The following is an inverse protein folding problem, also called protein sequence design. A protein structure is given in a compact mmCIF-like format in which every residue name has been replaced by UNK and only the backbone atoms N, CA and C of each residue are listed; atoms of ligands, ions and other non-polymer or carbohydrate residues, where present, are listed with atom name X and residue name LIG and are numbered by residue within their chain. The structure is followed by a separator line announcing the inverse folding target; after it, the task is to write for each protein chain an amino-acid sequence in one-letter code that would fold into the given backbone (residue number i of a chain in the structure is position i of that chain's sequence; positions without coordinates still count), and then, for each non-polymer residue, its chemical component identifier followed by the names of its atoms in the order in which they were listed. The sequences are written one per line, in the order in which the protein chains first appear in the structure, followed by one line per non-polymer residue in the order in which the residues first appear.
data_IF_022039102578
#
_entry.id   IF_022039102578
#
_cell.length_a   1.000
_cell.length_b   1.000
_cell.length_c   1.000
_cell.angle_alpha   90.00
_cell.angle_beta   90.00
_cell.angle_gamma   90.00
#
_symmetry.space_group_name_H-M   'P 1'
#
loop_
_entity.id
_entity.type
_entity.pdbx_description
1 polymer ?
#
# COMPACT_ATOMS: atom_id res chain seq x y z
N UNK A 1 8.78 -14.25 -1.30
CA UNK A 1 8.93 -14.80 -2.49
C UNK A 1 8.61 -13.52 -3.46
N UNK A 2 8.18 -12.21 -3.34
CA UNK A 2 7.89 -11.11 -4.31
C UNK A 2 9.24 -10.31 -4.08
N UNK A 3 9.56 -10.33 -3.24
CA UNK A 3 11.46 -9.66 -2.98
C UNK A 3 12.16 -10.32 -4.48
N UNK A 4 12.01 -11.25 -4.79
CA UNK A 4 12.85 -12.02 -5.74
C UNK A 4 12.44 -11.64 -6.91
N UNK A 5 11.06 -11.37 -7.18
CA UNK A 5 10.77 -11.35 -8.46
C UNK A 5 10.84 -9.35 -8.79
N UNK A 6 10.90 -8.81 -7.75
CA UNK A 6 11.23 -7.59 -7.81
C UNK A 6 12.58 -6.95 -8.10
N UNK A 7 13.60 -8.12 -7.73
CA UNK A 7 15.12 -7.90 -7.64
C UNK A 7 15.20 -8.43 -9.38
N UNK A 8 14.55 -9.20 -9.91
CA UNK A 8 14.66 -9.04 -11.59
C UNK A 8 14.23 -8.12 -12.49
N UNK A 9 13.26 -7.35 -12.00
CA UNK A 9 13.22 -6.17 -13.18
C UNK A 9 13.70 -4.79 -12.76
N UNK A 10 14.90 -4.87 -13.63
CA UNK A 10 15.64 -2.96 -13.84
C UNK A 10 15.19 -1.95 -14.35
N UNK A 11 13.55 -2.06 -14.39
CA UNK A 11 12.67 -1.18 -15.37
C UNK A 11 11.51 -0.40 -13.82
N UNK A 12 11.91 1.15 -14.05
CA UNK A 12 10.72 1.88 -12.69
C UNK A 12 9.52 1.98 -13.33
N UNK A 13 9.51 1.85 -14.74
CA UNK A 13 8.13 1.78 -15.04
C UNK A 13 7.16 0.71 -14.79
N UNK A 14 7.85 -0.42 -14.79
CA UNK A 14 7.24 -1.96 -14.65
C UNK A 14 6.72 -1.71 -12.50
N UNK A 15 8.08 -1.69 -12.36
CA UNK A 15 7.64 -1.29 -10.77
C UNK A 15 6.52 -0.59 -10.48
N UNK A 16 6.80 0.51 -11.19
CA UNK A 16 5.18 1.39 -10.88
C UNK A 16 3.54 0.98 -11.40
N UNK A 17 3.98 -0.03 -12.39
CA UNK A 17 2.58 -0.44 -13.06
C UNK A 17 2.38 -1.70 -11.72
N UNK A 18 3.04 -2.52 -11.51
CA UNK A 18 3.13 -3.58 -10.59
C UNK A 18 2.40 -3.05 -9.38
N UNK A 19 2.81 -1.81 -8.97
CA UNK A 19 2.64 -0.96 -7.36
C UNK A 19 0.96 -0.45 -7.70
N UNK A 20 0.60 -0.20 -8.65
CA UNK A 20 -0.82 0.20 -9.38
C UNK A 20 -1.75 -1.41 -9.14
N UNK A 21 -1.07 -1.82 -9.63
CA UNK A 21 -2.17 -3.49 -10.15
C UNK A 21 -2.03 -4.05 -8.51
N UNK A 22 -0.94 -4.17 -7.23
CA UNK A 22 -1.46 -4.47 -6.35
C UNK A 22 -2.79 -3.63 -5.37
N UNK A 23 -2.11 -1.97 -5.58
CA UNK A 23 -2.61 -1.39 -4.96
C UNK A 23 -4.30 -1.88 -5.18
N UNK A 24 -4.95 -1.37 -6.80
CA UNK A 24 -6.34 -1.81 -7.05
C UNK A 24 -7.00 -3.28 -6.55
N UNK A 25 -6.08 -4.24 -6.31
CA UNK A 25 -6.21 -5.59 -5.79
C UNK A 25 -6.34 -5.33 -4.72
N UNK A 26 -5.83 -4.77 -4.10
CA UNK A 26 -5.85 -4.37 -2.43
C UNK A 26 -7.31 -3.79 -2.51
N UNK A 27 -7.96 -3.01 -2.84
CA UNK A 27 -8.76 -2.39 -2.66
C UNK A 27 -10.38 -2.78 -2.96
N UNK A 28 -9.90 -3.92 -3.81
CA UNK A 28 -11.12 -4.10 -5.05
C UNK A 28 -11.82 -5.72 -3.93
N UNK A 29 -10.76 -6.67 -3.57
CA UNK A 29 -10.80 -7.84 -2.34
C UNK A 29 -11.49 -7.55 -1.38
N UNK A 30 -11.09 -7.15 -0.77
CA UNK A 30 -12.18 -6.16 0.96
C UNK A 30 -13.54 -6.62 0.31
N UNK A 31 -13.54 -5.38 -0.93
CA UNK A 31 -15.71 -5.25 -1.07
C UNK A 31 -15.92 -6.80 -1.66
N UNK A 32 -15.09 -7.23 -2.22
CA UNK A 32 -15.69 -8.58 -2.69
C UNK A 32 -15.98 -9.62 -1.21
N UNK A 33 -14.92 -9.19 -0.77
CA UNK A 33 -15.14 -10.28 0.58
C UNK A 33 -16.09 -10.03 1.37
N UNK A 34 -15.81 -8.70 1.60
CA UNK A 34 -17.70 -8.36 2.84
C UNK A 34 -18.55 -8.35 2.35
N UNK A 35 -19.10 -8.47 0.88
CA UNK A 35 -20.40 -9.05 -0.05
C UNK A 35 -20.62 -10.26 -0.46
N UNK A 36 -19.70 -11.32 0.08
CA UNK A 36 -19.52 -12.63 -0.29
C UNK A 36 -20.23 -13.36 0.51
N UNK A 37 -21.45 -14.23 0.50
CA UNK A 37 -22.10 -14.99 1.44
C UNK A 37 -21.14 -16.42 0.99
N UNK A 38 -20.77 -16.90 -0.17
CA UNK A 38 -20.22 -18.03 -0.18
C UNK A 38 -18.89 -18.10 0.02
N UNK A 39 -18.70 -19.40 0.68
CA UNK A 39 -17.46 -19.92 1.83
C UNK A 39 -16.06 -19.78 0.44
N UNK A 40 -16.56 -20.69 -1.00
CA UNK A 40 -15.29 -20.72 -1.59
C UNK A 40 -15.16 -18.85 -2.45
N UNK A 41 -15.97 -18.60 -2.80
CA UNK A 41 -15.98 -17.01 -2.97
C UNK A 41 -14.66 -16.25 -2.18
N UNK A 42 -15.53 -16.31 -0.58
CA UNK A 42 -14.35 -15.67 0.16
C UNK A 42 -13.24 -16.15 0.54
N UNK A 43 -12.99 -17.47 0.72
CA UNK A 43 -11.70 -18.23 0.11
C UNK A 43 -10.65 -17.51 -0.75
N UNK A 44 -11.16 -17.57 -2.09
CA UNK A 44 -10.27 -16.66 -2.96
C UNK A 44 -10.36 -15.59 -2.97
N UNK A 45 -11.12 -14.56 -2.50
CA UNK A 45 -11.13 -12.74 -2.14
C UNK A 45 -10.05 -12.93 -1.05
N UNK A 46 -10.09 -14.12 0.15
CA UNK A 46 -9.00 -13.57 0.80
C UNK A 46 -7.44 -14.22 0.56
N UNK A 47 -7.45 -15.10 -0.13
CA UNK A 47 -5.88 -14.79 -0.76
C UNK A 47 -5.15 -13.90 -2.13
N UNK A 48 -6.35 -13.62 -2.67
CA UNK A 48 -6.37 -12.20 -3.48
C UNK A 48 -6.11 -10.94 -2.72
N UNK A 49 -6.75 -10.43 -1.42
CA UNK A 49 -6.74 -9.62 -0.42
C UNK A 49 -5.75 -9.83 0.13
N UNK A 50 -4.73 -10.73 0.69
CA UNK A 50 -3.42 -11.04 1.38
C UNK A 50 -2.34 -10.78 -0.03
N UNK A 51 -2.39 -11.17 -1.31
CA UNK A 51 -1.47 -11.10 -2.30
C UNK A 51 -1.33 -9.85 -2.69
N UNK A 52 -2.40 -8.99 -2.40
CA UNK A 52 -2.54 -7.22 -2.80
C UNK A 52 -2.04 -6.60 -1.58
N UNK A 53 -2.36 -6.69 -0.83
CA UNK A 53 -1.75 -5.92 0.67
C UNK A 53 -0.25 -6.30 1.14
N UNK A 54 -0.11 -7.61 0.82
CA UNK A 54 1.48 -7.77 0.76
C UNK A 54 2.63 -7.26 0.21
N UNK A 55 2.18 -6.84 -1.24
CA UNK A 55 2.82 -6.41 -2.50
C UNK A 55 2.89 -5.07 -1.94
N UNK A 56 1.94 -4.63 -2.35
CA UNK A 56 1.69 -3.09 -1.79
C UNK A 56 2.65 -2.81 -0.76
N UNK A 57 2.09 -3.49 0.25
CA UNK A 57 3.57 -2.71 1.42
C UNK A 57 5.16 -2.92 1.53
N UNK A 58 4.97 -4.15 0.63
CA UNK A 58 6.77 -4.55 0.30
C UNK A 58 7.44 -3.02 -0.54
N UNK A 59 6.53 -3.24 -1.72
CA UNK A 59 6.88 -1.77 -2.64
C UNK A 59 6.70 -0.71 -1.58
N UNK A 60 6.11 -0.58 -1.35
CA UNK A 60 5.82 0.65 -0.18
C UNK A 60 7.31 0.76 0.50
N UNK A 61 7.26 0.21 1.31
CA UNK A 61 8.69 0.12 2.53
C UNK A 61 9.57 -0.37 1.80
N UNK A 62 10.21 -0.51 0.52
CA UNK A 62 11.34 -0.65 -0.33
C UNK A 62 11.67 0.28 -1.34
N UNK A 63 10.50 1.36 -1.28
CA UNK A 63 10.77 3.13 -1.99
C UNK A 63 11.07 3.58 -0.94
N UNK A 64 10.58 3.52 0.32
CA UNK A 64 11.35 4.61 1.47
C UNK A 64 12.63 4.21 1.81
N UNK A 65 13.02 3.41 1.74
CA UNK A 65 13.91 2.50 2.20
C UNK A 65 15.14 2.79 0.90
N UNK A 66 15.01 3.13 0.31
CA UNK A 66 15.64 3.36 -1.37
C UNK A 66 15.98 5.19 -1.07
N UNK A 67 15.01 5.48 -0.68
CA UNK A 67 14.75 7.22 -0.65
C UNK A 67 15.83 7.25 0.39
N UNK A 68 15.89 6.69 2.04
CA UNK A 68 16.93 6.84 2.90
C UNK A 68 18.05 7.23 3.07
N UNK A 69 18.49 8.34 3.30
CA UNK A 69 20.02 8.68 2.91
C UNK A 69 21.16 7.58 4.12
N UNK A 70 21.83 6.68 3.92
CA UNK A 70 22.91 5.74 4.65
C UNK A 70 23.37 6.12 6.14
N UNK A 71 23.32 7.44 6.37
CA UNK A 71 23.60 8.30 7.56
C UNK A 71 22.70 8.41 8.34
N UNK A 72 21.53 8.42 8.03
CA UNK A 72 20.14 8.23 8.90
C UNK A 72 19.26 7.05 8.60
N UNK A 73 19.78 6.53 8.05
CA UNK A 73 18.73 5.07 7.35
C UNK A 73 17.94 4.83 8.93
N UNK A 74 18.93 4.46 9.85
CA UNK A 74 18.55 4.28 11.48
C UNK A 74 17.34 4.82 12.23
N UNK A 75 18.21 6.43 11.86
CA UNK A 75 16.54 7.02 12.45
C UNK A 75 15.50 7.10 11.64
N UNK A 76 15.06 7.18 10.72
CA UNK A 76 14.25 7.27 9.81
C UNK A 76 13.71 5.81 9.56
N UNK A 77 14.21 4.83 9.63
CA UNK A 77 13.47 3.25 10.25
C UNK A 77 13.06 3.67 11.19
N UNK A 78 13.32 4.19 12.10
CA UNK A 78 12.74 4.11 13.77
C UNK A 78 11.55 4.86 13.69
N UNK A 79 11.55 6.38 12.89
CA UNK A 79 10.49 6.86 12.95
C UNK A 79 9.40 6.53 12.05
N UNK A 80 9.66 6.00 11.08
CA UNK A 80 8.75 5.26 9.96
C UNK A 80 7.83 3.59 10.71
N UNK A 81 8.81 3.48 11.61
CA UNK A 81 8.16 2.20 12.37
C UNK A 81 6.99 2.47 13.14
N UNK A 82 7.00 4.16 14.32
CA UNK A 82 6.30 4.43 14.95
C UNK A 82 5.17 4.88 14.42
N UNK A 83 5.44 5.52 13.24
CA UNK A 83 4.28 5.85 12.21
C UNK A 83 3.48 5.19 11.83
N UNK A 84 3.85 3.94 10.83
CA UNK A 84 3.48 3.04 10.81
C UNK A 84 2.38 2.05 12.20
N UNK A 85 3.17 1.98 13.05
CA UNK A 85 2.84 1.48 14.35
C UNK A 85 1.30 1.92 14.99
N UNK A 86 1.63 3.26 14.68
CA UNK A 86 0.78 4.37 15.77
C UNK A 86 -0.20 4.69 14.56
N UNK A 87 -0.45 4.63 13.80
CA UNK A 87 -1.40 4.48 12.79
C UNK A 87 -2.21 3.25 12.69
N UNK A 88 -1.62 1.88 12.34
CA UNK A 88 -1.99 0.93 12.82
C UNK A 88 -2.84 0.56 13.87
N UNK A 89 -2.62 1.31 15.40
CA UNK A 89 -2.96 1.03 16.66
C UNK A 89 -4.17 1.87 16.42
N UNK A 90 -4.33 2.67 15.99
CA UNK A 90 -5.11 3.98 16.21
C UNK A 90 -6.34 3.29 15.33
N UNK A 91 -6.21 2.85 13.62
CA UNK A 91 -7.12 2.33 13.09
C UNK A 91 -7.46 1.19 13.72
N UNK A 92 -7.02 0.22 14.21
CA UNK A 92 -7.21 -0.66 15.28
C UNK A 92 -8.72 -0.48 16.12
N UNK A 93 -7.59 0.54 17.34
CA UNK A 93 -9.07 1.76 17.88
C UNK A 93 -10.29 1.88 17.50
N UNK A 94 -10.19 2.25 16.57
CA UNK A 94 -10.99 2.66 15.57
C UNK A 94 -12.21 1.91 15.13
N UNK A 95 -11.67 0.70 14.39
CA UNK A 95 -12.40 -0.76 14.04
C UNK A 95 -12.91 -1.05 15.32
N UNK A 96 -12.26 -1.21 16.17
CA UNK A 96 -12.63 -1.45 17.36
C UNK A 96 -13.99 -1.09 18.10
N UNK A 97 -13.60 0.03 17.99
CA UNK A 97 -15.23 0.80 18.53
C UNK A 97 -16.28 1.04 17.64
N UNK A 98 -16.14 0.42 16.63
CA UNK A 98 -16.92 0.47 14.96
C UNK A 98 -17.68 -0.87 15.58
N UNK A 99 -17.07 -1.71 15.77
CA UNK A 99 -16.96 -3.04 15.47
C UNK A 99 -18.80 -3.55 16.38
N UNK A 100 -18.96 -2.91 17.47
CA UNK A 100 -20.64 -2.81 17.82
C UNK A 100 -21.49 -2.63 17.51
N UNK A 101 -21.41 -1.46 16.12
CA UNK A 101 -22.15 -0.58 15.62
C UNK A 101 -22.29 -1.00 14.03
N UNK A 102 -21.41 -1.96 13.60
CA UNK A 102 -21.53 -2.04 11.94
C UNK A 102 -20.64 -3.82 11.86
N UNK A 103 -21.83 -4.03 11.06
CA UNK A 103 -21.34 -5.55 10.80
C UNK A 103 -20.28 -5.59 10.31
N UNK A 104 -19.47 -6.88 10.72
CA UNK A 104 -18.20 -7.09 10.11
C UNK A 104 -18.07 -7.25 8.35
N UNK A 105 -18.81 -7.52 7.56
CA UNK A 105 -18.75 -7.63 6.25
C UNK A 105 -19.08 -6.21 6.15
N UNK A 106 -20.03 -5.58 6.06
CA UNK A 106 -20.17 -3.84 5.84
C UNK A 106 -18.71 -3.25 6.12
N UNK A 107 -18.20 -2.88 7.55
CA UNK A 107 -16.82 -2.65 7.69
C UNK A 107 -15.27 -3.02 6.59
N UNK A 108 -15.79 -4.15 6.21
CA UNK A 108 -14.52 -4.42 5.31
C UNK A 108 -14.84 -3.95 4.36
N UNK A 109 -16.27 -3.76 3.34
CA UNK A 109 -16.44 -3.03 2.22
C UNK A 109 -15.81 -2.19 1.90
N UNK A 110 -16.92 -1.10 3.55
CA UNK A 110 -16.37 0.57 3.57
C UNK A 110 -15.30 1.03 3.44
N UNK A 111 -13.59 -0.03 4.22
CA UNK A 111 -12.41 -0.41 4.07
C UNK A 111 -12.12 -0.17 2.52
N UNK A 112 -12.22 -0.97 1.96
CA UNK A 112 -11.76 -1.51 0.79
C UNK A 112 -12.54 -0.16 -0.52
N UNK A 113 -13.44 0.34 0.01
CA UNK A 113 -14.43 1.23 -0.64
C UNK A 113 -13.17 2.42 -0.45
N UNK A 114 -13.27 2.85 1.02
CA UNK A 114 -11.96 4.12 0.86
C UNK A 114 -10.76 4.16 0.74
N UNK A 115 -9.92 2.67 0.42
CA UNK A 115 -8.89 2.58 0.11
C UNK A 115 -8.87 2.64 -1.67
N UNK A 116 -9.75 1.78 -2.11
CA UNK A 116 -9.75 1.96 -3.42
C UNK A 116 -10.14 3.47 -4.03
N UNK A 117 -10.77 4.46 -3.60
CA UNK A 117 -11.31 6.11 -3.68
C UNK A 117 -9.98 6.97 -3.40
N UNK A 118 -9.25 6.25 -2.36
CA UNK A 118 -7.77 6.91 -2.25
C UNK A 118 -6.29 7.16 -3.56
N UNK A 119 -6.74 5.26 -3.47
CA UNK A 119 -6.11 4.71 -5.11
C UNK A 119 -6.32 5.56 -6.51
N UNK A 120 -7.65 6.12 -6.04
CA UNK A 120 -8.24 7.04 -7.66
C UNK A 120 -7.90 8.30 -7.80
N UNK A 121 -7.79 8.71 -6.28
CA UNK A 121 -7.94 9.98 -6.12
C UNK A 121 -5.98 10.44 -6.73
N UNK A 122 -5.35 9.77 -5.82
CA UNK A 122 -3.75 9.47 -5.70
C UNK A 122 -3.61 9.36 -7.48
N UNK A 123 -4.14 8.71 -8.14
CA UNK A 123 -3.59 8.20 -9.92
C UNK A 123 -3.93 9.50 -10.48
N UNK A 124 -4.79 10.56 -10.30
CA UNK A 124 -5.12 12.13 -10.38
C UNK A 124 -4.21 13.52 -10.16
N UNK A 125 -2.93 12.40 -9.51
CA UNK A 125 -2.38 14.10 -8.78
C UNK A 125 -0.88 13.65 -9.73
N UNK A 126 -0.40 14.61 -10.49
CA UNK A 126 0.72 14.58 -11.04
C UNK A 126 2.53 14.51 -10.56
N UNK A 127 2.17 14.44 -9.41
CA UNK A 127 3.46 14.05 -8.21
C UNK A 127 3.90 12.69 -8.82
N UNK A 128 3.13 11.81 -8.93
CA UNK A 128 3.98 10.40 -8.98
C UNK A 128 4.07 10.34 -10.82
N UNK A 129 4.14 11.33 -11.37
CA UNK A 129 4.27 11.10 -12.70
C UNK A 129 5.92 11.34 -13.00
N UNK A 130 6.46 11.77 -12.11
CA UNK A 130 7.94 12.43 -11.88
C UNK A 130 8.66 10.95 -11.62
N UNK A 131 8.38 10.15 -10.81
CA UNK A 131 8.59 8.88 -9.80
C UNK A 131 8.37 8.09 -11.17
N UNK A 132 7.51 8.39 -11.48
CA UNK A 132 6.93 7.07 -12.78
C UNK A 132 8.14 7.55 -14.27
N UNK A 133 8.74 8.49 -14.13
CA UNK A 133 9.23 8.37 -15.70
C UNK A 133 11.11 7.92 -15.50
N UNK A 134 11.43 7.72 -14.41
CA UNK A 134 12.55 7.74 -13.70
C UNK A 134 14.20 8.62 -14.25
N UNK A 135 13.16 10.06 -13.98
CA UNK A 135 14.23 11.18 -14.08
C UNK A 135 14.90 11.69 -12.56
N UNK A 136 15.52 10.85 -11.48
CA UNK A 136 15.62 10.93 -10.61
C UNK A 136 17.46 11.48 -10.31
N UNK A 137 17.24 12.68 -11.28
CA UNK A 137 18.42 13.82 -11.47
C UNK A 137 17.76 14.92 -10.31
N UNK A 138 16.44 15.52 -10.19
CA UNK A 138 16.51 16.92 -9.16
C UNK A 138 15.97 16.31 -7.93
N UNK A 139 16.18 15.44 -7.60
CA UNK A 139 16.06 14.74 -5.62
C UNK A 139 17.60 15.21 -5.44
N UNK A 140 18.29 14.86 -5.82
CA UNK A 140 19.84 14.83 -5.64
C UNK A 140 20.14 16.44 -5.71
N UNK A 141 19.29 17.47 -6.25
CA UNK A 141 19.94 18.92 -6.45
C UNK A 141 19.11 19.25 -4.70
N UNK A 142 18.54 18.86 -4.12
CA UNK A 142 18.11 18.98 -3.04
C UNK A 142 18.69 18.98 -1.94
N UNK A 143 19.53 17.48 -2.26
CA UNK A 143 20.66 17.45 -0.66
C UNK A 143 22.17 18.32 -0.93
N UNK A 144 22.20 19.05 -1.95
CA UNK A 144 23.58 20.22 -2.04
C UNK A 144 23.38 21.42 -1.46
N UNK A 145 22.14 21.48 -0.46
CA UNK A 145 22.13 23.18 0.21
C UNK A 145 22.06 22.74 1.52
#
# INVERSE_FOLDING_TARGET
MASLFLAGTTNERLKGKLFYYYAILSGIAPIALGLSTNLYISLFATVFMGMGQAGYMIISHTIIQMMSPDYVRGRIAGVYAMYIGGSMALFNFLNGLSADFIDPGYSLAIQGIIFTLIVIIYRNQNILSSIYSGNTKEITSYSKI
#
